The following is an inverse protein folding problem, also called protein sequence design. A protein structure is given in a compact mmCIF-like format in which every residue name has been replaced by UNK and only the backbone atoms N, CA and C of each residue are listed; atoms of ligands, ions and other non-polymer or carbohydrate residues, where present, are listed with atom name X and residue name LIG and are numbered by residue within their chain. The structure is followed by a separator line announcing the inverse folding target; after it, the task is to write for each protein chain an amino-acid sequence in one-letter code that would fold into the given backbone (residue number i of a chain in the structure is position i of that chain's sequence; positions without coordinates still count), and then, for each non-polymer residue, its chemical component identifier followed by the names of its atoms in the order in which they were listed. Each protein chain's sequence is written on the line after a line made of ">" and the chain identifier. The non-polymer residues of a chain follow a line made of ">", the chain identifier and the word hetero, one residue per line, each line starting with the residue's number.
data_IF_491200550227
#
_entry.id   IF_491200550227
#
_cell.length_a   1.000
_cell.length_b   1.000
_cell.length_c   1.000
_cell.angle_alpha   90.00
_cell.angle_beta   90.00
_cell.angle_gamma   90.00
#
_symmetry.space_group_name_H-M   'P 1'
#
loop_
_entity.id
_entity.type
_entity.pdbx_description
1 polymer ?
#
# COMPACT_ATOMS: atom_id res chain seq x y z
N UNK A 1 -27.66 72.01 -31.14
CA UNK A 1 -26.50 71.09 -31.09
C UNK A 1 -26.98 70.40 -29.34
N UNK A 2 -27.54 69.36 -29.74
CA UNK A 2 -28.47 69.12 -28.37
C UNK A 2 -27.20 67.71 -27.29
N UNK A 3 -27.62 68.33 -26.08
CA UNK A 3 -27.17 67.78 -24.98
C UNK A 3 -27.26 66.10 -24.67
N UNK A 4 -26.23 65.24 -24.82
CA UNK A 4 -26.74 63.85 -24.71
C UNK A 4 -26.51 63.71 -22.95
N UNK A 5 -27.46 63.27 -22.59
CA UNK A 5 -27.48 62.67 -20.52
C UNK A 5 -26.65 61.77 -20.56
N UNK A 6 -26.55 61.83 -19.34
CA UNK A 6 -25.65 60.09 -18.54
C UNK A 6 -26.31 59.12 -19.10
N UNK A 7 -25.35 57.76 -19.15
CA UNK A 7 -25.84 56.68 -19.15
C UNK A 7 -25.36 55.80 -17.33
N UNK A 8 -26.12 56.03 -16.43
CA UNK A 8 -25.84 55.28 -15.45
C UNK A 8 -24.70 54.42 -15.09
N UNK A 9 -23.91 54.21 -13.86
CA UNK A 9 -23.77 53.65 -12.70
C UNK A 9 -24.40 51.97 -12.92
N UNK A 10 -23.98 50.84 -13.10
CA UNK A 10 -24.45 49.47 -13.55
C UNK A 10 -24.20 49.25 -12.37
N UNK A 11 -24.58 49.28 -10.59
CA UNK A 11 -24.08 48.80 -9.35
C UNK A 11 -24.94 47.46 -9.65
N UNK A 12 -23.94 46.43 -9.93
CA UNK A 12 -24.27 44.80 -9.95
C UNK A 12 -24.37 44.32 -8.68
N UNK A 13 -25.15 44.52 -8.04
CA UNK A 13 -25.19 44.39 -6.41
C UNK A 13 -24.99 42.46 -6.20
N UNK A 14 -23.33 41.66 -6.10
CA UNK A 14 -23.58 40.77 -5.85
C UNK A 14 -23.68 40.24 -4.67
N UNK A 15 -25.03 40.18 -4.20
CA UNK A 15 -25.79 39.36 -2.79
C UNK A 15 -24.36 37.86 -2.51
N UNK A 16 -23.54 37.76 -2.17
CA UNK A 16 -22.71 36.37 -1.79
C UNK A 16 -24.21 35.69 -0.88
N UNK A 17 -24.49 34.79 -1.16
CA UNK A 17 -25.07 33.71 -0.43
C UNK A 17 -23.85 33.41 0.93
N UNK A 18 -24.39 33.19 2.11
CA UNK A 18 -23.34 32.48 2.83
C UNK A 18 -23.85 30.81 2.70
N UNK A 19 -22.59 30.42 2.35
CA UNK A 19 -22.39 28.90 2.09
C UNK A 19 -23.00 28.13 3.42
N UNK A 20 -23.71 27.81 3.82
CA UNK A 20 -24.35 26.88 4.49
C UNK A 20 -23.26 25.40 4.61
N UNK A 21 -22.33 25.09 5.35
CA UNK A 21 -22.21 23.56 5.33
C UNK A 21 -23.16 22.89 6.15
N UNK A 22 -22.81 22.02 5.71
CA UNK A 22 -23.70 20.48 5.48
C UNK A 22 -23.35 19.76 7.18
N UNK A 23 -24.23 20.21 8.30
CA UNK A 23 -23.80 19.45 9.65
C UNK A 23 -23.69 18.11 9.22
N UNK A 24 -23.59 17.22 8.12
CA UNK A 24 -23.74 15.90 8.08
C UNK A 24 -22.50 14.73 8.55
N UNK A 25 -21.38 15.50 8.40
CA UNK A 25 -20.06 14.82 9.50
C UNK A 25 -19.69 14.19 10.16
N UNK A 26 -20.84 14.83 11.34
CA UNK A 26 -20.45 13.61 12.74
C UNK A 26 -21.26 12.80 13.18
N UNK A 27 -21.88 12.67 12.37
CA UNK A 27 -22.53 11.34 12.56
C UNK A 27 -22.14 9.75 12.17
N UNK A 28 -20.84 10.12 11.27
CA UNK A 28 -20.33 9.18 10.35
C UNK A 28 -19.19 8.81 11.69
N UNK A 29 -18.48 9.84 12.25
CA UNK A 29 -17.53 9.30 13.11
C UNK A 29 -17.92 8.71 14.73
N UNK A 30 -19.14 8.82 14.94
CA UNK A 30 -19.55 8.28 16.33
C UNK A 30 -19.94 6.84 15.85
N UNK A 31 -20.25 6.11 15.07
CA UNK A 31 -20.80 4.79 14.67
C UNK A 31 -19.37 3.87 14.35
N UNK A 32 -18.12 4.83 13.87
CA UNK A 32 -16.78 3.86 13.72
C UNK A 32 -16.25 4.05 14.70
N UNK A 33 -16.13 4.97 15.61
CA UNK A 33 -15.38 4.51 16.94
C UNK A 33 -16.18 4.05 17.77
N UNK A 34 -17.75 2.95 17.78
CA UNK A 34 -17.94 2.45 18.83
C UNK A 34 -17.93 1.12 18.62
N UNK A 35 -17.39 0.78 17.21
CA UNK A 35 -17.59 -0.58 15.98
C UNK A 35 -15.29 -0.53 16.54
N UNK A 36 -15.00 0.25 16.70
CA UNK A 36 -13.18 0.35 17.03
C UNK A 36 -13.01 -0.48 18.69
N UNK A 37 -13.69 0.20 19.33
CA UNK A 37 -14.03 0.20 20.85
C UNK A 37 -14.57 -1.33 21.81
N UNK A 38 -15.60 -1.76 20.43
CA UNK A 38 -16.41 -3.01 21.23
C UNK A 38 -15.63 -4.19 19.71
N UNK A 39 -14.41 -3.90 20.00
CA UNK A 39 -14.07 -5.47 19.37
C UNK A 39 -14.51 -6.65 19.94
N UNK A 40 -15.26 -7.22 19.69
CA UNK A 40 -16.13 -8.68 19.60
C UNK A 40 -15.06 -9.37 18.98
N UNK A 41 -14.85 -10.90 19.39
CA UNK A 41 -14.30 -11.61 18.76
C UNK A 41 -14.91 -11.83 17.42
N UNK A 42 -13.46 -11.39 16.25
CA UNK A 42 -14.43 -11.53 15.05
C UNK A 42 -13.88 -12.66 14.71
N UNK A 43 -14.63 -13.80 14.58
CA UNK A 43 -14.82 -14.95 13.82
C UNK A 43 -13.94 -14.58 12.23
N UNK A 44 -13.86 -13.80 11.68
CA UNK A 44 -13.28 -13.29 10.82
C UNK A 44 -12.43 -14.27 10.48
N UNK A 45 -11.25 -14.61 11.25
CA UNK A 45 -10.27 -15.21 11.34
C UNK A 45 -10.56 -16.92 11.06
N UNK A 46 -10.96 -17.15 10.01
CA UNK A 46 -11.36 -18.67 9.32
C UNK A 46 -9.62 -19.24 9.74
N UNK A 47 -9.44 -19.75 10.78
CA UNK A 47 -8.47 -20.43 11.20
C UNK A 47 -8.60 -22.11 9.95
N UNK A 48 -8.01 -21.91 9.32
CA UNK A 48 -8.14 -22.70 8.27
C UNK A 48 -7.62 -24.10 8.92
N UNK A 49 -7.38 -25.50 9.14
CA UNK A 49 -6.63 -26.09 9.93
C UNK A 49 -5.34 -26.40 9.10
N UNK A 50 -4.36 -26.76 10.07
CA UNK A 50 -3.02 -27.14 9.20
C UNK A 50 -3.72 -28.61 8.12
N UNK A 51 -3.72 -29.01 7.51
CA UNK A 51 -2.76 -28.16 6.67
C UNK A 51 -3.09 -27.04 5.17
N UNK A 52 -4.30 -26.81 4.75
CA UNK A 52 -5.38 -26.35 4.02
C UNK A 52 -4.39 -24.83 3.77
N UNK A 53 -4.62 -24.12 4.84
CA UNK A 53 -4.48 -23.01 5.30
C UNK A 53 -2.76 -22.38 4.36
N UNK A 54 -2.46 -23.09 5.22
CA UNK A 54 -0.58 -23.13 4.62
C UNK A 54 -0.33 -23.40 2.88
N UNK A 55 -0.87 -24.29 2.75
CA UNK A 55 -0.89 -24.36 0.75
C UNK A 55 -1.32 -23.32 0.36
N UNK A 56 -2.40 -22.69 0.73
CA UNK A 56 -3.49 -21.57 -0.05
C UNK A 56 -2.47 -20.64 -0.04
N UNK A 57 -1.98 -20.59 1.09
CA UNK A 57 -1.23 -18.97 1.58
C UNK A 57 0.39 -19.40 0.56
N UNK A 58 1.04 -20.34 0.76
CA UNK A 58 2.15 -20.86 -0.52
C UNK A 58 1.79 -20.49 -1.61
N UNK A 59 0.59 -20.76 -2.14
CA UNK A 59 0.12 -20.61 -3.72
C UNK A 59 0.38 -19.23 -3.85
N UNK A 60 -0.54 -18.33 -2.87
CA UNK A 60 -0.25 -17.18 -2.84
C UNK A 60 0.89 -16.07 -3.54
N UNK A 61 1.99 -16.68 -2.30
CA UNK A 61 3.14 -16.30 -2.79
C UNK A 61 3.91 -16.97 -4.00
N UNK A 62 3.50 -17.93 -4.45
CA UNK A 62 4.08 -18.25 -6.15
C UNK A 62 3.34 -17.14 -7.03
N UNK A 63 1.61 -17.40 -6.58
CA UNK A 63 0.99 -16.34 -8.03
C UNK A 63 1.68 -14.65 -7.37
N UNK A 64 1.99 -14.43 -6.36
CA UNK A 64 2.48 -12.73 -5.80
C UNK A 64 3.73 -12.50 -6.50
N UNK A 65 4.88 -13.41 -6.71
CA UNK A 65 5.99 -13.29 -7.40
C UNK A 65 5.85 -13.36 -8.69
N UNK A 66 5.16 -13.98 -9.55
CA UNK A 66 4.50 -14.56 -10.60
C UNK A 66 4.09 -13.12 -11.24
N UNK A 67 3.04 -12.41 -10.61
CA UNK A 67 2.82 -11.16 -10.91
C UNK A 67 3.84 -9.84 -10.46
N UNK A 68 4.38 -9.98 -9.80
CA UNK A 68 5.53 -9.35 -9.49
C UNK A 68 6.65 -9.09 -11.06
N UNK A 69 7.37 -10.71 -10.88
CA UNK A 69 8.05 -10.74 -12.10
C UNK A 69 7.47 -10.07 -13.53
N UNK A 70 6.16 -10.37 -13.78
CA UNK A 70 5.48 -10.28 -14.79
C UNK A 70 5.20 -8.60 -15.08
N UNK A 71 5.29 -7.74 -14.02
CA UNK A 71 5.01 -6.36 -13.59
C UNK A 71 6.13 -5.87 -14.35
N UNK A 72 7.74 -5.94 -13.48
CA UNK A 72 8.47 -6.00 -13.87
C UNK A 72 9.34 -6.08 -15.47
N UNK A 73 8.98 -7.40 -15.64
CA UNK A 73 8.92 -7.39 -17.29
C UNK A 73 8.05 -6.84 -18.06
N UNK A 74 7.06 -6.41 -17.86
CA UNK A 74 6.28 -5.02 -18.66
C UNK A 74 7.08 -3.70 -18.66
N UNK A 75 7.26 -3.55 -17.84
CA UNK A 75 8.17 -1.97 -17.73
C UNK A 75 9.24 -1.93 -18.35
N UNK A 76 9.97 -2.97 -18.22
CA UNK A 76 11.10 -3.17 -18.56
C UNK A 76 11.11 -3.23 -20.38
N UNK A 77 10.23 -4.18 -20.98
CA UNK A 77 9.54 -3.87 -22.44
C UNK A 77 9.08 -3.13 -22.91
N UNK A 78 8.58 -2.38 -22.44
CA UNK A 78 7.79 -1.02 -22.74
C UNK A 78 8.45 0.25 -22.68
N UNK A 79 7.69 1.27 -23.49
CA UNK A 79 8.25 2.55 -23.42
C UNK A 79 8.09 3.18 -22.07
N UNK A 80 7.52 2.60 -20.98
CA UNK A 80 7.72 2.92 -19.98
C UNK A 80 9.18 3.14 -19.11
N UNK A 81 9.51 2.28 -19.47
CA UNK A 81 11.05 2.00 -18.81
C UNK A 81 11.92 2.84 -18.98
N UNK A 82 11.77 4.26 -20.05
CA UNK A 82 11.91 5.74 -20.35
C UNK A 82 11.93 6.91 -19.49
N UNK A 83 10.80 6.06 -18.36
CA UNK A 83 10.61 7.16 -17.48
C UNK A 83 11.22 7.13 -16.02
N UNK A 84 12.15 7.54 -15.72
CA UNK A 84 12.30 7.47 -13.74
C UNK A 84 11.65 7.06 -13.18
N UNK A 85 10.19 7.42 -13.00
CA UNK A 85 9.20 7.42 -12.20
C UNK A 85 8.94 5.53 -12.09
N UNK A 86 8.40 4.42 -13.31
CA UNK A 86 8.65 3.60 -13.59
C UNK A 86 9.69 2.83 -13.47
N UNK A 87 10.69 3.11 -13.40
CA UNK A 87 12.32 2.72 -13.22
C UNK A 87 12.11 2.30 -11.66
N UNK A 88 11.57 3.33 -11.00
CA UNK A 88 11.50 3.15 -9.10
C UNK A 88 10.43 2.46 -9.06
N UNK A 89 9.27 2.00 -9.66
CA UNK A 89 8.18 1.10 -9.54
C UNK A 89 8.61 -0.51 -10.16
N UNK A 90 9.21 -0.34 -10.94
CA UNK A 90 9.99 -1.33 -11.15
C UNK A 90 11.14 -2.40 -10.06
N UNK A 91 12.23 -1.39 -10.02
CA UNK A 91 12.61 -1.51 -8.90
C UNK A 91 11.95 -1.86 -7.17
N UNK A 92 11.04 -1.34 -6.89
CA UNK A 92 10.14 -1.71 -6.10
C UNK A 92 9.68 -3.01 -6.07
N UNK A 93 8.66 -3.52 -7.36
CA UNK A 93 8.10 -4.52 -7.91
C UNK A 93 9.57 -5.62 -7.65
N UNK A 94 10.41 -5.36 -8.14
CA UNK A 94 11.55 -7.05 -7.97
C UNK A 94 12.04 -7.12 -6.34
N UNK A 95 12.24 -6.03 -5.85
CA UNK A 95 12.15 -5.83 -4.26
C UNK A 95 11.46 -6.69 -3.40
N UNK A 96 9.73 -6.47 -3.84
CA UNK A 96 8.92 -6.90 -3.14
C UNK A 96 8.52 -8.41 -3.91
N UNK A 97 9.53 -8.67 -4.60
CA UNK A 97 9.72 -10.35 -5.51
C UNK A 97 10.36 -11.11 -4.46
N UNK A 98 11.28 -10.12 -4.31
CA UNK A 98 12.49 -10.88 -3.60
C UNK A 98 12.04 -10.77 -1.85
N UNK A 99 11.16 -10.00 -1.37
CA UNK A 99 10.70 -9.98 -0.18
C UNK A 99 9.56 -11.13 0.48
N UNK A 100 8.83 -11.19 -0.99
CA UNK A 100 7.77 -12.47 -0.87
C UNK A 100 8.75 -13.78 -0.70
N UNK A 101 9.68 -14.01 -1.80
CA UNK A 101 10.17 -15.26 -1.74
C UNK A 101 11.08 -15.55 -0.63
N UNK A 102 11.69 -14.43 -0.05
CA UNK A 102 11.89 -14.67 1.63
C UNK A 102 10.99 -15.06 2.48
N UNK A 103 9.85 -14.63 2.52
CA UNK A 103 8.26 -15.07 3.30
C UNK A 103 8.26 -16.41 2.86
N UNK A 104 8.06 -16.71 1.64
CA UNK A 104 7.87 -17.98 1.59
C UNK A 104 9.18 -19.15 2.04
N UNK A 105 10.01 -18.81 1.95
CA UNK A 105 11.25 -19.96 2.22
C UNK A 105 11.43 -19.73 4.11
N UNK A 106 10.79 -18.82 4.45
CA UNK A 106 10.46 -18.35 6.08
C UNK A 106 9.73 -19.14 6.28
N UNK A 107 8.55 -19.45 5.83
CA UNK A 107 7.19 -20.26 6.14
C UNK A 107 7.37 -21.74 6.12
N UNK A 108 8.38 -22.09 4.46
CA UNK A 108 9.11 -23.67 4.26
C UNK A 108 9.79 -23.63 5.85
N UNK A 109 10.73 -22.82 6.05
CA UNK A 109 11.46 -23.01 7.56
C UNK A 109 10.94 -22.91 8.96
N UNK A 110 9.82 -22.45 8.81
CA UNK A 110 8.84 -22.99 9.73
C UNK A 110 7.84 -24.09 10.15
N UNK A 111 7.96 -24.37 8.63
CA UNK A 111 7.20 -26.31 8.87
C UNK A 111 8.32 -27.36 9.08
N UNK A 112 9.76 -27.04 9.16
CA UNK A 112 10.79 -28.31 9.51
C UNK A 112 11.31 -27.63 11.19
N UNK A 113 10.27 -26.72 11.31
CA UNK A 113 11.15 -26.65 12.91
C UNK A 113 9.93 -27.43 13.82
N UNK A 114 10.83 -28.13 14.70
CA UNK A 114 9.66 -29.10 16.03
C UNK A 114 9.06 -28.28 16.65
N UNK A 115 8.03 -28.72 17.05
CA UNK A 115 7.30 -27.54 18.18
C UNK A 115 8.12 -27.78 19.45
N UNK A 116 8.41 -28.30 20.04
CA UNK A 116 9.59 -28.11 21.01
C UNK A 116 10.27 -27.01 20.98
N UNK A 117 10.66 -26.50 19.80
CA UNK A 117 11.35 -25.42 19.72
C UNK A 117 10.70 -23.89 20.34
N UNK A 118 9.15 -23.70 20.38
CA UNK A 118 8.38 -22.17 20.95
C UNK A 118 8.32 -22.88 21.82
N UNK A 119 8.78 -22.08 23.38
CA UNK A 119 8.80 -21.94 24.46
C UNK A 119 7.25 -20.63 24.87
N UNK A 120 6.06 -21.28 25.14
CA UNK A 120 4.97 -20.45 25.70
C UNK A 120 3.32 -21.47 24.77
N UNK A 121 2.65 -20.65 25.29
CA UNK A 121 1.00 -20.93 24.57
C UNK A 121 0.76 -19.75 23.71
N UNK A 122 0.21 -20.05 22.69
CA UNK A 122 -0.64 -19.26 21.64
C UNK A 122 -1.70 -18.39 22.57
N UNK A 123 -2.65 -19.08 23.82
CA UNK A 123 -3.32 -18.45 24.44
C UNK A 123 -2.63 -17.55 25.46
N UNK A 124 -1.43 -18.09 25.93
CA UNK A 124 -0.70 -16.72 26.74
C UNK A 124 -0.63 -15.43 25.82
N UNK A 125 -0.09 -15.37 24.54
CA UNK A 125 -0.14 -14.14 23.56
C UNK A 125 1.63 -14.22 23.64
N UNK A 126 2.36 -14.92 24.59
CA UNK A 126 3.87 -15.06 24.59
C UNK A 126 4.30 -16.24 24.19
N UNK A 127 5.01 -16.47 22.71
CA UNK A 127 5.58 -17.15 22.19
C UNK A 127 7.18 -17.35 22.01
N UNK A 128 7.93 -17.29 22.64
CA UNK A 128 9.55 -17.25 22.35
C UNK A 128 9.84 -18.85 22.06
N UNK A 129 10.64 -17.96 20.57
CA UNK A 129 12.11 -19.09 20.44
C UNK A 129 13.20 -19.74 20.96
N UNK A 130 13.32 -20.99 20.93
CA UNK A 130 14.77 -21.27 21.65
C UNK A 130 15.52 -21.26 20.81
N UNK A 131 16.59 -20.49 20.51
CA UNK A 131 17.60 -21.06 19.75
C UNK A 131 18.50 -21.75 20.01
N UNK A 132 18.52 -23.04 19.47
CA UNK A 132 19.30 -24.09 20.09
C UNK A 132 20.21 -24.69 18.54
N UNK A 133 19.64 -24.39 17.30
CA UNK A 133 19.99 -24.83 16.18
C UNK A 133 20.55 -23.99 15.51
N UNK A 134 21.13 -23.88 14.18
CA UNK A 134 21.35 -23.18 13.08
C UNK A 134 20.14 -22.75 12.27
N UNK A 135 19.16 -23.62 12.31
CA UNK A 135 17.89 -23.33 11.64
C UNK A 135 16.97 -22.54 12.46
N UNK A 136 17.31 -22.45 13.59
CA UNK A 136 16.25 -21.37 14.45
C UNK A 136 16.67 -20.00 14.47
N UNK A 137 18.41 -19.97 14.20
CA UNK A 137 18.96 -18.71 13.35
C UNK A 137 18.58 -17.93 12.19
N UNK A 138 18.37 -19.13 11.25
CA UNK A 138 17.33 -19.21 9.60
C UNK A 138 16.35 -18.06 10.05
N UNK A 139 15.05 -19.30 10.61
CA UNK A 139 13.62 -18.98 10.89
C UNK A 139 14.00 -17.21 11.25
N UNK A 140 14.35 -16.94 12.22
CA UNK A 140 14.25 -15.72 13.39
C UNK A 140 14.96 -14.45 11.89
N UNK A 141 16.22 -14.42 11.18
CA UNK A 141 16.69 -13.97 10.35
C UNK A 141 15.78 -13.53 9.43
N UNK A 142 14.85 -14.61 8.82
CA UNK A 142 13.82 -14.89 7.58
C UNK A 142 12.47 -14.30 7.72
N UNK A 143 12.14 -14.21 9.49
CA UNK A 143 11.29 -13.16 10.04
C UNK A 143 11.29 -11.48 10.09
N UNK A 144 12.71 -11.28 9.61
CA UNK A 144 13.12 -10.05 9.81
C UNK A 144 12.48 -9.56 8.03
N UNK A 145 11.39 -9.27 8.52
CA UNK A 145 10.41 -8.33 6.90
C UNK A 145 10.62 -7.21 6.35
N UNK A 146 11.01 -6.56 7.65
CA UNK A 146 11.20 -4.38 6.79
C UNK A 146 12.31 -4.79 6.51
N UNK A 147 13.28 -5.88 6.04
CA UNK A 147 14.25 -5.39 5.71
C UNK A 147 14.58 -5.17 4.43
N UNK A 148 13.71 -6.04 3.77
CA UNK A 148 13.63 -6.29 2.35
C UNK A 148 12.29 -5.07 1.65
N UNK A 149 10.98 -5.70 2.34
CA UNK A 149 9.53 -4.66 2.11
C UNK A 149 9.75 -2.88 2.57
N UNK A 150 10.18 -2.53 3.66
CA UNK A 150 10.46 -1.57 3.69
C UNK A 150 11.11 -0.44 2.31
N UNK A 151 12.40 -0.75 2.37
CA UNK A 151 13.15 -0.67 0.88
C UNK A 151 12.33 -0.51 -0.13
N UNK A 152 11.67 -2.03 -0.34
CA UNK A 152 10.71 -2.04 -1.72
C UNK A 152 9.39 -0.47 -1.58
N UNK A 153 8.79 -0.87 -0.72
CA UNK A 153 7.79 0.67 -0.40
C UNK A 153 7.63 1.81 -0.81
N UNK A 154 9.58 1.73 0.06
CA UNK A 154 10.52 3.07 -0.84
C UNK A 154 10.38 3.53 -2.29
N UNK A 155 10.81 2.82 -2.69
CA UNK A 155 11.41 2.42 -4.26
C UNK A 155 9.61 2.63 -5.03
N UNK A 156 8.50 2.23 -4.66
CA UNK A 156 7.11 2.08 -5.14
C UNK A 156 6.47 3.85 -4.76
N UNK A 157 6.73 4.07 -3.28
CA UNK A 157 6.48 5.90 -3.00
C UNK A 157 7.47 6.78 -3.82
N UNK A 158 8.30 6.71 -3.78
CA UNK A 158 9.22 7.53 -4.97
C UNK A 158 8.94 7.22 -6.28
N UNK A 159 8.01 6.59 -6.73
CA UNK A 159 7.98 5.90 -8.73
C UNK A 159 6.63 6.98 -8.23
N UNK A 160 6.09 6.45 -7.42
CA UNK A 160 4.46 6.73 -7.72
C UNK A 160 4.37 8.42 -6.73
N UNK A 161 5.57 9.28 -6.20
CA UNK A 161 5.46 10.19 -6.15
C UNK A 161 5.94 11.20 -6.93
N UNK A 162 6.75 10.41 -7.91
CA UNK A 162 7.62 10.74 -9.24
C UNK A 162 6.19 11.46 -10.47
N UNK A 163 5.75 9.94 -10.57
CA UNK A 163 4.55 10.28 -11.39
C UNK A 163 3.26 11.23 -11.43
N UNK A 164 3.33 11.72 -9.94
CA UNK A 164 2.07 12.92 -9.86
C UNK A 164 2.97 14.71 -9.88
N UNK A 165 4.16 14.40 -9.74
CA UNK A 165 4.90 15.47 -10.24
C UNK A 165 4.89 15.85 -11.73
N UNK A 166 5.13 14.73 -12.33
CA UNK A 166 5.48 15.06 -13.57
C UNK A 166 3.79 15.41 -14.37
N UNK A 167 2.85 14.61 -14.45
CA UNK A 167 2.09 14.77 -14.23
C UNK A 167 1.22 16.57 -14.05
N UNK A 168 1.34 16.59 -12.47
CA UNK A 168 1.14 18.27 -12.28
C UNK A 168 1.95 19.19 -13.27
N UNK A 169 3.14 18.90 -13.83
CA UNK A 169 3.90 19.90 -14.38
C UNK A 169 3.51 20.19 -15.85
N UNK A 170 2.94 18.81 -16.23
CA UNK A 170 2.04 18.42 -17.44
C UNK A 170 0.85 19.75 -17.60
N UNK A 171 -0.14 19.92 -17.09
CA UNK A 171 -1.41 20.36 -16.64
C UNK A 171 -0.93 21.99 -16.47
N UNK A 172 0.04 22.47 -15.61
CA UNK A 172 0.72 23.58 -16.20
C UNK A 172 1.23 24.59 -17.03
N UNK A 173 1.79 23.24 -17.80
CA UNK A 173 2.11 24.39 -19.01
C UNK A 173 1.19 24.19 -19.86
N UNK A 174 0.71 25.77 -20.52
CA UNK A 174 -0.60 26.12 -21.66
C UNK A 174 0.27 25.22 -22.84
N UNK A 175 -0.66 24.43 -23.45
CA UNK A 175 -1.60 23.78 -24.61
C UNK A 175 -0.69 24.42 -25.91
N UNK A 176 0.37 25.48 -25.62
CA UNK A 176 0.58 26.08 -27.35
C UNK A 176 1.69 25.22 -27.35
N UNK A 177 1.80 25.06 -28.97
CA UNK A 177 2.34 24.42 -29.74
C UNK A 177 2.47 22.29 -29.74
N UNK A 178 0.66 22.13 -30.49
CA UNK A 178 0.69 21.31 -31.49
C UNK A 178 1.11 21.88 -33.19
N UNK A 179 1.79 21.82 -34.00
CA UNK A 179 1.52 22.10 -35.13
C UNK A 179 0.83 21.42 -36.12
#
# INVERSE_FOLDING_TARGET
>A
MQKIPGVNEMKSTSRRHPARFPGSLLAGFGTGTCLLLKALPAFALQTHAAPEGLYAHQIGHVLYFLAMAGLVYKIRNSQLWGSAAWRWIATGGFLLGLWNTWAFVGHVVETLLPQNHFVGSVESGHTALRMVSLLDYLYWFLRMDHLICVPALICIYLGLHRMRRERVASLMTPREQRP
#
